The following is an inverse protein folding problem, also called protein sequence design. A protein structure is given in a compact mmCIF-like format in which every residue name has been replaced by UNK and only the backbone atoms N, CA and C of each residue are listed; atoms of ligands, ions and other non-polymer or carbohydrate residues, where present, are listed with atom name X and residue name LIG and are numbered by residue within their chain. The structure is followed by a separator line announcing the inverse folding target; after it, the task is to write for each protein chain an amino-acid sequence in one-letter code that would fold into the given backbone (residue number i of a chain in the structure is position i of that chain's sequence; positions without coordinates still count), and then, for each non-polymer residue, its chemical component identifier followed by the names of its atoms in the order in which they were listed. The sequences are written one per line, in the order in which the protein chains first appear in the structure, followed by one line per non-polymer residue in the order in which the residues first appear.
data_IF_899599522485
#
_entry.id   IF_899599522485
#
_cell.length_a   1.000
_cell.length_b   1.000
_cell.length_c   1.000
_cell.angle_alpha   90.00
_cell.angle_beta   90.00
_cell.angle_gamma   90.00
#
_symmetry.space_group_name_H-M   'P 1'
#
loop_
_entity.id
_entity.type
_entity.pdbx_description
1 polymer ?
#
# COMPACT_ATOMS: atom_id res chain seq x y z
N UNK A 1 -17.50 -13.09 13.85
CA UNK A 1 -16.72 -12.90 13.37
C UNK A 1 -17.03 -11.74 12.39
N UNK A 2 -17.09 -10.01 13.10
CA UNK A 2 -17.94 -9.22 12.10
C UNK A 2 -16.37 -8.14 11.69
N UNK A 3 -16.25 -8.58 10.62
CA UNK A 3 -15.89 -7.10 9.88
C UNK A 3 -15.97 -6.27 9.29
N UNK A 4 -15.49 -4.80 9.87
CA UNK A 4 -15.93 -3.25 8.76
C UNK A 4 -14.34 -2.44 8.51
N UNK A 5 -14.41 -2.19 7.25
CA UNK A 5 -14.04 -1.26 7.05
C UNK A 5 -14.32 0.34 7.32
N UNK A 6 -13.37 1.24 7.47
CA UNK A 6 -13.49 2.50 8.13
C UNK A 6 -12.21 3.35 7.29
N UNK A 7 -12.10 4.63 7.11
CA UNK A 7 -11.27 5.62 6.71
C UNK A 7 -10.82 5.84 8.31
N UNK A 8 -9.17 6.00 7.86
CA UNK A 8 -8.54 6.37 9.35
C UNK A 8 -8.90 7.81 9.07
N UNK A 9 -8.34 8.46 10.63
CA UNK A 9 -8.97 9.71 11.56
C UNK A 9 -7.63 9.73 12.11
N UNK A 10 -7.58 11.56 12.36
CA UNK A 10 -6.66 11.70 13.15
C UNK A 10 -6.34 10.94 14.21
N UNK A 11 -5.34 11.15 14.89
CA UNK A 11 -4.50 9.99 16.19
C UNK A 11 -4.67 8.27 15.68
N UNK A 12 -5.15 7.76 14.53
CA UNK A 12 -5.08 6.45 14.69
C UNK A 12 -3.47 5.99 14.62
N UNK A 13 -2.20 6.88 14.38
CA UNK A 13 -1.17 6.87 13.59
C UNK A 13 -0.42 6.05 14.72
N UNK A 14 -0.66 5.77 15.90
CA UNK A 14 0.16 4.61 16.89
C UNK A 14 -0.28 3.20 16.52
N UNK A 15 -2.01 3.09 16.34
CA UNK A 15 -2.20 2.14 16.00
C UNK A 15 -2.24 1.45 14.65
N UNK A 16 -1.74 2.77 13.79
CA UNK A 16 -1.85 2.35 12.30
C UNK A 16 0.25 1.63 11.85
N UNK A 17 1.10 2.42 13.17
CA UNK A 17 2.52 2.41 13.49
C UNK A 17 2.95 1.12 13.81
N UNK A 18 1.64 0.31 14.89
CA UNK A 18 1.74 -0.95 15.65
C UNK A 18 1.38 -2.06 14.70
N UNK A 19 0.85 -2.10 13.51
CA UNK A 19 0.08 -2.69 12.65
C UNK A 19 1.15 -2.67 11.79
N UNK A 20 1.78 -1.28 11.09
CA UNK A 20 3.40 -1.76 10.28
C UNK A 20 4.21 -2.54 11.29
N UNK A 21 4.60 -2.49 12.02
CA UNK A 21 5.47 -3.40 12.91
C UNK A 21 5.37 -5.09 13.15
N UNK A 22 4.47 -5.23 12.97
CA UNK A 22 3.76 -6.60 13.09
C UNK A 22 3.41 -6.94 11.46
N UNK A 23 3.51 -6.22 10.79
CA UNK A 23 3.25 -6.82 9.08
C UNK A 23 4.15 -6.37 8.12
N UNK A 24 5.14 -5.36 8.45
CA UNK A 24 6.34 -5.07 7.60
C UNK A 24 7.33 -5.41 7.33
N UNK A 25 7.40 -6.80 7.75
CA UNK A 25 8.71 -8.18 7.68
C UNK A 25 8.28 -9.14 6.56
N UNK A 26 6.91 -9.02 6.55
CA UNK A 26 6.14 -9.87 5.35
C UNK A 26 6.35 -9.34 4.39
N UNK A 27 6.71 -7.90 3.82
CA UNK A 27 6.76 -7.19 2.79
C UNK A 27 8.27 -7.02 2.04
N UNK A 28 9.32 -7.23 2.99
CA UNK A 28 10.31 -7.12 3.09
C UNK A 28 11.22 -8.20 2.01
N UNK A 29 11.95 -7.73 1.01
CA UNK A 29 12.76 -8.28 -0.15
C UNK A 29 13.37 -9.63 1.10
N UNK A 30 14.03 -10.98 0.09
CA UNK A 30 14.79 -12.05 0.83
C UNK A 30 16.09 -10.92 1.29
N UNK A 31 16.56 -11.45 1.85
CA UNK A 31 17.91 -10.69 2.59
C UNK A 31 18.55 -9.66 3.59
N UNK A 32 16.67 -8.82 3.39
CA UNK A 32 16.85 -7.75 4.57
C UNK A 32 16.58 -8.70 5.86
N UNK A 33 17.39 -7.92 6.73
CA UNK A 33 17.22 -8.27 8.33
C UNK A 33 16.23 -7.48 9.16
N UNK A 34 16.31 -8.33 10.14
CA UNK A 34 15.30 -7.73 11.25
C UNK A 34 15.48 -6.52 11.52
N UNK A 35 16.87 -5.52 11.72
CA UNK A 35 16.82 -4.81 12.63
C UNK A 35 16.79 -3.51 11.48
N UNK A 36 17.16 -3.76 10.09
CA UNK A 36 17.16 -3.14 9.45
C UNK A 36 15.66 -2.75 8.65
N UNK A 37 14.84 -3.61 9.33
CA UNK A 37 13.32 -4.10 8.60
C UNK A 37 12.66 -2.70 9.65
N UNK A 38 12.84 -3.06 10.98
CA UNK A 38 12.46 -1.77 12.45
C UNK A 38 12.92 -0.70 11.84
N UNK A 39 14.42 -0.71 12.17
CA UNK A 39 14.67 0.63 11.21
C UNK A 39 14.11 1.95 10.61
N UNK A 40 13.48 1.29 9.09
CA UNK A 40 12.72 1.55 8.30
C UNK A 40 11.60 2.20 8.34
N UNK A 41 10.76 1.11 9.85
CA UNK A 41 9.48 1.09 10.34
C UNK A 41 9.04 2.15 11.44
N UNK A 42 10.32 2.63 12.42
CA UNK A 42 10.78 3.65 13.28
C UNK A 42 10.82 4.84 12.24
N UNK A 43 11.51 5.33 11.66
CA UNK A 43 11.61 6.45 10.34
C UNK A 43 10.18 6.60 9.38
N UNK A 44 9.93 5.48 8.55
CA UNK A 44 9.09 5.30 7.67
C UNK A 44 7.78 5.35 7.77
N UNK A 45 7.87 4.60 9.10
CA UNK A 45 6.16 4.29 9.27
C UNK A 45 5.78 4.66 10.53
N UNK A 46 6.35 5.59 11.37
CA UNK A 46 6.83 5.94 12.47
C UNK A 46 5.24 6.45 12.80
N UNK A 47 4.69 6.90 14.08
CA UNK A 47 3.16 7.38 14.43
C UNK A 47 3.15 8.72 13.72
N UNK A 48 4.03 9.86 13.68
CA UNK A 48 4.09 10.70 12.87
C UNK A 48 3.79 10.92 11.66
N UNK A 49 4.74 9.95 10.95
CA UNK A 49 4.28 10.03 9.12
C UNK A 49 3.09 9.36 9.20
N UNK A 50 2.40 8.43 10.24
CA UNK A 50 0.54 8.04 9.71
C UNK A 50 0.26 9.20 10.16
N UNK A 51 0.69 10.02 11.18
CA UNK A 51 -0.41 11.49 11.52
C UNK A 51 -0.32 12.28 10.28
N UNK A 52 1.05 12.57 9.87
CA UNK A 52 1.16 13.29 8.61
C UNK A 52 -0.01 12.72 6.88
N UNK A 53 0.29 11.54 6.93
CA UNK A 53 -0.64 10.86 5.80
C UNK A 53 -2.12 11.08 6.11
N UNK A 54 -3.11 11.11 7.41
CA UNK A 54 -4.19 11.10 8.23
C UNK A 54 -4.43 12.87 7.63
N UNK A 55 -3.46 13.80 7.83
CA UNK A 55 -3.98 15.34 7.57
C UNK A 55 -3.59 15.65 6.45
N UNK A 56 -3.34 14.70 5.52
CA UNK A 56 -2.82 15.06 4.09
C UNK A 56 -4.05 15.11 3.17
N UNK A 57 -4.81 15.90 2.64
CA UNK A 57 -5.94 15.84 2.03
C UNK A 57 -5.77 14.33 0.41
N UNK A 58 -4.95 14.85 0.22
CA UNK A 58 -5.04 13.94 -1.47
C UNK A 58 -4.27 13.01 -0.74
N UNK A 59 -4.35 12.31 0.89
CA UNK A 59 -3.84 10.82 0.87
C UNK A 59 -5.28 10.27 1.57
N UNK A 60 -5.90 8.79 1.48
CA UNK A 60 -6.83 8.53 2.24
C UNK A 60 -5.79 6.92 2.95
N UNK A 61 -6.47 6.84 3.98
CA UNK A 61 -6.25 5.75 5.11
C UNK A 61 -7.37 5.30 5.53
N UNK A 62 -6.89 3.43 5.13
CA UNK A 62 -8.17 2.83 5.31
C UNK A 62 -8.30 1.56 5.79
N UNK A 63 -8.83 1.42 7.12
CA UNK A 63 -8.23 0.14 8.04
C UNK A 63 -9.57 -0.54 7.67
N UNK A 64 -8.70 -1.49 8.08
CA UNK A 64 -10.11 -2.93 8.58
C UNK A 64 -9.78 -3.69 9.60
N UNK A 65 -11.26 -3.18 9.97
CA UNK A 65 -11.31 -4.37 11.83
C UNK A 65 -11.87 -5.69 11.86
N UNK A 66 -11.40 -6.09 12.75
CA UNK A 66 -12.62 -7.78 12.75
C UNK A 66 -12.46 -7.69 13.96
N UNK A 67 -13.64 -7.80 14.56
CA UNK A 67 -14.20 -7.68 16.33
C UNK A 67 -13.69 -6.59 17.24
N UNK A 68 -13.67 -5.34 16.19
CA UNK A 68 -12.78 -4.07 17.01
C UNK A 68 -11.21 -3.74 17.04
N UNK A 69 -10.60 -5.06 16.69
CA UNK A 69 -9.03 -5.32 16.93
C UNK A 69 -8.85 -4.84 14.96
N UNK A 70 -7.87 -3.49 14.24
CA UNK A 70 -7.55 -3.61 13.45
C UNK A 70 -6.37 -4.35 13.19
N UNK A 71 -6.94 -5.03 11.45
CA UNK A 71 -6.13 -5.88 10.82
C UNK A 71 -5.45 -5.70 9.70
N UNK A 72 -5.78 -4.71 9.31
CA UNK A 72 -4.95 -4.01 7.66
C UNK A 72 -5.25 -3.05 7.93
N UNK A 73 -4.37 -2.14 6.69
CA UNK A 73 -4.40 -1.36 6.53
C UNK A 73 -4.05 -1.07 5.28
N UNK A 74 -4.54 0.42 4.56
CA UNK A 74 -4.11 1.12 3.19
C UNK A 74 -3.90 2.47 3.42
N UNK A 75 -2.44 2.43 2.80
CA UNK A 75 -2.36 4.26 2.52
C UNK A 75 -2.04 4.14 1.01
N UNK A 76 -3.20 5.40 0.09
CA UNK A 76 -3.48 5.49 -1.06
C UNK A 76 -3.34 6.85 -1.40
N UNK A 77 -2.46 7.21 -1.97
CA UNK A 77 -2.22 8.48 -2.40
C UNK A 77 -3.01 9.11 -3.88
N UNK A 78 -3.69 9.98 -3.59
CA UNK A 78 -4.54 10.92 -4.97
C UNK A 78 -3.75 11.93 -5.20
N UNK A 79 -4.09 12.06 -6.33
CA UNK A 79 -3.92 13.55 -7.59
C UNK A 79 -2.27 13.81 -7.22
N UNK A 80 -1.80 13.00 -7.55
CA UNK A 80 -0.15 13.86 -7.58
C UNK A 80 0.45 12.50 -8.75
N UNK A 81 1.51 13.53 -9.18
CA UNK A 81 1.92 12.61 -10.41
C UNK A 81 2.58 11.62 -9.95
N UNK A 82 2.67 10.51 -10.51
CA UNK A 82 3.43 9.55 -10.44
C UNK A 82 4.78 9.71 -9.94
N UNK A 83 5.29 10.96 -10.78
CA UNK A 83 7.02 11.51 -10.47
C UNK A 83 7.02 11.94 -9.07
N UNK A 84 5.91 12.56 -8.03
CA UNK A 84 6.45 12.88 -6.78
C UNK A 84 6.45 11.61 -5.90
N UNK A 85 6.05 10.54 -6.76
CA UNK A 85 6.39 9.31 -5.53
C UNK A 85 8.04 8.88 -5.11
N UNK A 86 8.92 9.50 -5.89
CA UNK A 86 10.12 8.60 -5.88
C UNK A 86 10.57 7.61 -6.30
N UNK A 87 9.83 7.32 -7.40
CA UNK A 87 9.75 6.09 -7.74
C UNK A 87 10.58 6.66 -9.62
N UNK A 88 11.67 5.69 -10.26
CA UNK A 88 12.23 5.77 -11.61
C UNK A 88 10.84 5.15 -12.66
N UNK A 89 10.37 6.45 -13.66
CA UNK A 89 9.41 5.99 -14.19
C UNK A 89 9.57 5.30 -15.79
N UNK A 90 8.15 5.15 -16.36
CA UNK A 90 8.20 4.61 -17.59
C UNK A 90 7.23 5.91 -17.64
N UNK A 91 7.65 6.35 -18.96
CA UNK A 91 6.35 7.81 -19.45
C UNK A 91 5.24 6.98 -19.54
N UNK A 92 4.46 6.16 -19.90
CA UNK A 92 3.22 5.92 -19.94
C UNK A 92 2.21 6.22 -18.93
N UNK A 93 2.68 6.34 -17.89
CA UNK A 93 1.64 6.93 -16.32
C UNK A 93 2.07 8.03 -15.96
N UNK A 94 2.70 9.13 -16.39
CA UNK A 94 3.22 10.58 -16.24
C UNK A 94 2.34 11.42 -17.01
N UNK A 95 1.62 11.03 -17.80
CA UNK A 95 0.45 11.91 -18.20
C UNK A 95 -0.91 11.48 -17.40
N UNK A 96 -1.04 11.01 -16.75
CA UNK A 96 -2.39 10.70 -16.45
C UNK A 96 -2.35 11.40 -14.82
N UNK A 97 -3.00 12.55 -14.45
CA UNK A 97 -2.97 13.19 -12.82
C UNK A 97 -4.39 12.45 -12.14
N UNK A 98 -4.79 11.91 -12.74
CA UNK A 98 -6.11 10.79 -12.26
C UNK A 98 -5.67 9.52 -11.63
N UNK A 99 -4.71 9.11 -12.14
CA UNK A 99 -4.36 7.39 -11.14
C UNK A 99 -3.47 7.76 -10.31
N UNK A 100 -4.27 7.38 -8.99
CA UNK A 100 -3.91 6.94 -7.56
C UNK A 100 -2.82 6.01 -7.35
N UNK A 101 -1.78 5.83 -6.52
CA UNK A 101 -0.64 5.30 -6.27
C UNK A 101 -1.39 4.86 -4.62
N UNK A 102 -1.26 3.54 -4.82
CA UNK A 102 -1.22 2.68 -3.23
C UNK A 102 0.23 2.59 -2.81
N UNK A 103 0.42 3.05 -1.80
CA UNK A 103 2.01 3.39 -0.99
C UNK A 103 1.66 2.63 -0.14
N UNK A 104 1.29 1.74 0.30
CA UNK A 104 1.23 0.49 1.48
C UNK A 104 -0.45 -0.48 1.39
N UNK A 105 0.12 -1.69 1.57
CA UNK A 105 -1.03 -2.49 1.79
C UNK A 105 -0.50 -3.46 2.44
N UNK A 106 -0.84 -3.61 3.75
CA UNK A 106 -0.63 -4.46 4.76
C UNK A 106 -2.08 -5.04 5.33
N UNK A 107 -1.78 -6.50 5.74
CA UNK A 107 -2.77 -7.09 6.44
C UNK A 107 -2.10 -7.92 7.48
N UNK A 108 -2.47 -8.11 8.65
CA UNK A 108 -1.92 -9.56 9.97
C UNK A 108 -1.86 -10.77 8.89
N UNK A 109 -0.65 -11.51 9.57
CA UNK A 109 -0.68 -13.07 8.71
C UNK A 109 -1.66 -13.89 9.08
N UNK A 110 -2.06 -13.55 10.29
CA UNK A 110 -3.21 -14.66 11.08
C UNK A 110 -5.16 -14.39 10.19
N UNK A 111 -5.04 -13.37 9.61
CA UNK A 111 -6.04 -12.71 8.25
C UNK A 111 -5.81 -13.57 6.88
N UNK A 112 -4.47 -14.28 6.83
CA UNK A 112 -4.55 -14.79 5.16
C UNK A 112 -5.18 -15.95 5.31
N UNK A 113 -5.81 -16.05 3.97
CA UNK A 113 -7.04 -17.11 3.75
C UNK A 113 -8.33 -16.56 3.91
N UNK A 114 -8.56 -15.99 4.71
CA UNK A 114 -9.98 -15.37 5.25
C UNK A 114 -10.71 -14.67 4.32
N UNK A 115 -10.33 -13.99 2.97
CA UNK A 115 -10.90 -12.85 2.31
C UNK A 115 -10.87 -11.59 2.67
N UNK A 116 -9.91 -11.26 3.93
CA UNK A 116 -9.65 -9.86 4.37
C UNK A 116 -9.31 -8.81 3.49
N UNK A 117 -8.36 -9.69 2.99
CA UNK A 117 -6.87 -8.12 2.55
C UNK A 117 -8.04 -8.05 0.67
N UNK A 118 -8.49 -9.12 0.44
CA UNK A 118 -9.41 -8.66 -0.86
C UNK A 118 -10.59 -7.84 -0.34
N UNK A 119 -11.41 -7.99 0.76
CA UNK A 119 -12.30 -6.81 1.38
C UNK A 119 -11.24 -5.68 1.86
N UNK A 120 -10.43 -5.21 1.91
CA UNK A 120 -9.50 -4.68 1.76
C UNK A 120 -9.44 -3.46 1.15
N UNK A 121 -8.70 -4.09 -0.97
CA UNK A 121 -8.94 -3.72 -1.81
C UNK A 121 -10.04 -3.54 -2.08
N UNK A 122 -11.01 -4.33 -2.39
CA UNK A 122 -12.32 -3.41 -2.86
C UNK A 122 -12.83 -2.62 -2.13
N UNK A 123 -12.85 -2.38 -0.96
CA UNK A 123 -12.68 -0.90 0.16
C UNK A 123 -11.52 0.15 -0.95
N UNK A 124 -10.51 0.40 -1.37
CA UNK A 124 -9.52 0.69 -1.25
C UNK A 124 -9.97 1.36 -2.82
N UNK A 125 -10.16 0.41 -3.36
CA UNK A 125 -11.00 0.55 -5.11
C UNK A 125 -12.01 1.59 -5.05
N UNK A 126 -13.00 1.33 -3.80
CA UNK A 126 -14.27 2.35 -4.24
C UNK A 126 -13.83 3.60 -3.65
N UNK A 127 -12.67 3.89 -2.67
CA UNK A 127 -12.13 4.92 -2.53
C UNK A 127 -12.04 5.32 -3.34
N UNK A 128 -11.39 4.83 -4.26
CA UNK A 128 -10.29 5.64 -5.37
C UNK A 128 -11.79 6.05 -6.53
N UNK A 129 -12.59 5.18 -7.04
CA UNK A 129 -13.70 5.39 -7.63
C UNK A 129 -14.42 7.06 -7.16
N UNK A 130 -14.96 6.80 -6.00
CA UNK A 130 -15.43 7.79 -5.29
C UNK A 130 -14.75 9.29 -5.26
N UNK A 131 -13.40 9.22 -5.23
CA UNK A 131 -12.40 10.08 -5.41
C UNK A 131 -12.40 10.61 -7.15
N UNK A 132 -13.30 9.97 -8.11
CA UNK A 132 -12.81 10.29 -9.66
C UNK A 132 -11.35 9.69 -10.32
N UNK A 133 -10.93 8.78 -9.25
CA UNK A 133 -9.82 8.02 -9.91
C UNK A 133 -9.85 7.27 -11.60
N UNK A 134 -8.91 7.49 -12.27
CA UNK A 134 -9.15 6.92 -13.84
C UNK A 134 -8.30 5.84 -13.19
N UNK A 135 -7.71 5.14 -12.60
CA UNK A 135 -7.10 3.83 -12.34
C UNK A 135 -6.02 3.89 -10.64
N UNK A 136 -5.64 2.98 -10.40
CA UNK A 136 -4.97 2.96 -9.45
C UNK A 136 -3.52 1.93 -9.80
N UNK A 137 -2.58 2.40 -9.51
CA UNK A 137 -1.17 2.07 -9.60
C UNK A 137 -0.34 1.65 -8.02
N UNK A 138 0.79 0.46 -7.97
CA UNK A 138 1.38 0.08 -7.44
C UNK A 138 2.37 -0.24 -7.98
N UNK A 139 3.50 -0.38 -7.31
CA UNK A 139 4.48 -1.26 -7.47
C UNK A 139 5.02 -2.51 -6.50
N UNK A 140 5.37 -3.59 -6.77
CA UNK A 140 5.65 -5.04 -6.00
C UNK A 140 6.67 -5.41 -6.70
N UNK A 141 8.04 -5.91 -5.70
CA UNK A 141 8.93 -6.18 -6.13
C UNK A 141 8.72 -7.86 -6.66
N UNK A 142 9.65 -8.04 -7.94
CA UNK A 142 9.80 -9.31 -8.52
C UNK A 142 9.59 -10.68 -7.66
N UNK A 143 10.38 -10.60 -6.68
CA UNK A 143 10.60 -11.42 -5.27
C UNK A 143 9.56 -11.57 -4.80
N UNK A 144 8.71 -11.02 -4.26
CA UNK A 144 7.28 -11.32 -3.82
C UNK A 144 6.26 -11.86 -4.74
N UNK A 145 6.42 -13.29 -4.81
CA UNK A 145 5.55 -14.29 -5.71
C UNK A 145 3.69 -14.06 -5.13
N UNK A 146 3.81 -14.36 -3.88
CA UNK A 146 2.49 -14.03 -2.71
C UNK A 146 1.94 -12.59 -3.08
N UNK A 147 2.32 -11.64 -2.85
CA UNK A 147 1.62 -10.37 -3.25
C UNK A 147 1.40 -9.85 -5.16
N UNK A 148 2.44 -10.66 -5.31
CA UNK A 148 1.99 -10.32 -7.08
C UNK A 148 0.66 -11.49 -7.96
N UNK A 149 0.91 -12.49 -6.92
CA UNK A 149 -0.47 -13.06 -7.46
C UNK A 149 -2.10 -12.80 -7.04
N UNK A 150 -1.47 -12.10 -5.65
CA UNK A 150 -2.57 -11.58 -4.86
C UNK A 150 -3.12 -9.76 -6.01
N UNK A 151 -1.90 -9.10 -6.21
CA UNK A 151 -2.55 -8.12 -6.92
C UNK A 151 -2.98 -8.71 -8.67
N UNK A 152 -2.77 -9.60 -9.05
CA UNK A 152 -3.26 -9.88 -10.19
C UNK A 152 -4.42 -10.54 -10.06
N UNK A 153 -4.84 -11.36 -9.12
CA UNK A 153 -6.40 -11.69 -8.88
C UNK A 153 -7.43 -10.79 -8.42
N UNK A 154 -6.93 -9.40 -7.86
CA UNK A 154 -7.94 -8.10 -8.02
C UNK A 154 -7.86 -7.19 -9.21
N UNK A 155 -7.35 -8.02 -9.83
CA UNK A 155 -7.42 -6.98 -11.71
C UNK A 155 -6.38 -6.72 -11.59
N UNK A 156 -5.51 -6.00 -11.01
CA UNK A 156 -4.03 -5.87 -11.47
C UNK A 156 -2.91 -6.21 -12.46
N UNK A 157 -2.81 -5.60 -13.76
CA UNK A 157 -2.16 -5.76 -14.97
C UNK A 157 -1.02 -5.40 -14.84
N UNK A 158 0.16 -6.13 -15.43
CA UNK A 158 1.87 -5.55 -15.28
C UNK A 158 1.57 -4.23 -16.52
N UNK A 159 2.00 -3.73 -16.11
CA UNK A 159 2.26 -2.21 -17.18
C UNK A 159 4.22 -1.91 -17.69
N UNK A 160 4.22 -2.92 -16.85
CA UNK A 160 6.32 -3.17 -16.67
C UNK A 160 6.84 -3.53 -15.47
N UNK A 161 8.46 -2.60 -15.37
CA UNK A 161 9.09 -2.80 -14.24
C UNK A 161 10.04 -1.38 -14.38
N UNK A 162 10.63 -1.28 -12.71
CA UNK A 162 10.94 -0.14 -12.18
C UNK A 162 11.91 -0.72 -11.19
N UNK A 163 12.99 -0.30 -11.15
CA UNK A 163 14.09 -0.26 -10.22
C UNK A 163 13.74 0.79 -9.10
N UNK A 164 14.10 0.13 -7.52
CA UNK A 164 13.79 0.83 -6.55
C UNK A 164 15.68 0.36 -5.61
N UNK A 165 16.05 1.17 -5.10
CA UNK A 165 17.13 1.45 -4.59
C UNK A 165 16.64 1.00 -2.62
N UNK A 166 16.71 -0.26 -2.21
CA UNK A 166 16.46 -0.63 -0.46
C UNK A 166 17.93 -1.11 -0.22
N UNK A 167 18.26 -0.60 1.25
CA UNK A 167 19.56 -0.99 1.83
C UNK A 167 20.80 -1.08 1.28
N UNK A 168 20.82 -0.05 0.07
CA UNK A 168 21.92 0.14 -0.83
C UNK A 168 21.81 -0.97 -2.22
N UNK A 169 21.05 -1.70 -2.50
CA UNK A 169 20.88 -3.01 -3.45
C UNK A 169 19.15 -2.52 -4.07
N UNK A 170 19.80 -2.54 -5.63
CA UNK A 170 18.60 -2.11 -6.06
C UNK A 170 17.25 -3.10 -6.35
N UNK A 171 16.43 -3.29 -6.63
CA UNK A 171 15.21 -4.04 -6.44
C UNK A 171 14.30 -4.49 -7.54
N UNK A 172 14.22 -4.90 -8.35
CA UNK A 172 13.42 -4.92 -9.15
C UNK A 172 11.67 -4.96 -9.23
N UNK A 173 10.85 -4.14 -9.53
CA UNK A 173 9.68 -4.21 -9.13
C UNK A 173 8.83 -4.16 -10.41
N UNK A 174 7.29 -5.20 -10.40
CA UNK A 174 6.66 -4.76 -11.72
C UNK A 174 5.60 -3.69 -10.99
N UNK A 175 5.55 -2.89 -12.05
CA UNK A 175 4.27 -1.59 -12.10
C UNK A 175 3.37 -2.35 -12.72
N UNK A 176 2.34 -2.31 -11.27
CA UNK A 176 0.73 -2.60 -11.51
C UNK A 176 -0.26 -1.52 -11.56
N UNK A 177 -1.31 -1.80 -12.60
CA UNK A 177 -2.45 -0.86 -12.69
C UNK A 177 -3.79 -1.61 -12.36
N UNK A 178 -4.40 -1.05 -12.38
CA UNK A 178 -6.15 -1.36 -12.71
C UNK A 178 -6.78 0.23 -13.01
N UNK A 179 -7.42 -0.30 -14.31
CA UNK A 179 -8.27 0.74 -14.62
C UNK A 179 -9.31 0.83 -13.82
N UNK A 180 -10.12 2.12 -13.90
CA UNK A 180 -11.44 2.48 -13.15
C UNK A 180 -12.27 3.28 -14.21
N UNK A 181 -13.75 3.12 -14.35
CA UNK A 181 -14.23 3.59 -14.91
C UNK A 181 -14.75 4.94 -15.29
#
# INVERSE_FOLDING_TARGET
MTRRVRTGLAGDGALLHDLAVVTFHDACPPGVDHSTAMAHVETELSPARFEQWLADPDTHVVILEEDGTAIGYVVLVANRPVTATGRRQRPELAEQDSVWFLSKFYVVAEARGTGAARELMTATVDVARAGNASGVWLTVNQLNPRANAFYERCGFQVMGTTTFPMGGQLHDDNVRHIPLP
#
